data_IF_702304603107
#
_entry.id   IF_702304603107
#
_cell.length_a   1.000
_cell.length_b   1.000
_cell.length_c   1.000
_cell.angle_alpha   90.00
_cell.angle_beta   90.00
_cell.angle_gamma   90.00
#
_symmetry.space_group_name_H-M   'P 1'
#
loop_
_entity.id
_entity.type
_entity.pdbx_description
1 polymer ?
#
# COMPACT_ATOMS: atom_id res chain seq x y z
N UNK A 1 -22.72 19.17 -10.11
CA UNK A 1 -23.74 18.66 -10.46
C UNK A 1 -23.09 16.88 -9.53
N UNK A 2 -24.04 16.39 -8.53
CA UNK A 2 -23.66 15.84 -8.29
C UNK A 2 -23.80 13.85 -9.35
N UNK A 3 -23.58 12.86 -9.06
CA UNK A 3 -23.45 11.67 -9.92
C UNK A 3 -24.85 11.41 -10.39
N UNK A 4 -26.11 11.62 -9.31
CA UNK A 4 -26.96 11.35 -9.45
C UNK A 4 -27.88 12.31 -9.99
N UNK A 5 -27.54 13.72 -10.43
CA UNK A 5 -28.12 14.45 -11.02
C UNK A 5 -28.37 14.34 -12.27
N UNK A 6 -27.21 13.46 -13.06
CA UNK A 6 -27.83 13.15 -14.23
C UNK A 6 -28.73 11.84 -14.40
N UNK A 7 -28.97 11.46 -13.44
CA UNK A 7 -29.76 10.37 -13.87
C UNK A 7 -31.62 10.99 -13.74
N UNK A 8 -31.97 12.08 -12.89
CA UNK A 8 -32.87 12.44 -12.37
C UNK A 8 -33.84 13.01 -13.59
N UNK A 9 -33.42 13.55 -14.82
CA UNK A 9 -33.87 14.58 -15.99
C UNK A 9 -35.03 13.30 -17.13
N UNK A 10 -35.14 12.15 -16.11
CA UNK A 10 -36.05 11.22 -17.35
C UNK A 10 -37.51 10.85 -17.00
N UNK A 11 -37.91 11.13 -16.08
CA UNK A 11 -39.44 11.32 -15.30
C UNK A 11 -40.30 11.70 -15.57
N UNK A 12 -40.41 12.74 -16.04
CA UNK A 12 -41.49 14.04 -16.50
C UNK A 12 -41.61 14.03 -18.02
N UNK A 13 -42.32 13.31 -18.74
CA UNK A 13 -43.26 13.07 -20.09
C UNK A 13 -44.65 12.91 -19.68
N UNK A 14 -45.50 13.49 -19.45
CA UNK A 14 -46.74 13.42 -19.85
C UNK A 14 -47.38 14.40 -20.69
N UNK A 15 -47.86 13.90 -21.81
CA UNK A 15 -48.74 14.29 -22.72
C UNK A 15 -49.12 15.71 -22.53
N UNK A 16 -49.51 16.62 -24.13
CA UNK A 16 -50.27 16.52 -25.32
C UNK A 16 -50.41 17.76 -25.76
N UNK A 17 -51.33 18.09 -26.76
CA UNK A 17 -50.74 18.09 -28.44
C UNK A 17 -50.51 18.91 -29.35
N UNK A 18 -49.86 19.18 -30.11
CA UNK A 18 -50.09 20.02 -31.48
C UNK A 18 -50.05 21.39 -31.53
N UNK A 19 -49.19 22.15 -32.81
CA UNK A 19 -49.25 23.15 -33.54
C UNK A 19 -48.03 22.99 -34.49
N UNK A 20 -47.96 22.74 -35.76
CA UNK A 20 -47.10 22.93 -36.78
C UNK A 20 -46.09 23.88 -37.10
N UNK A 21 -44.84 23.52 -37.23
CA UNK A 21 -44.00 24.00 -38.28
C UNK A 21 -43.28 25.62 -37.92
N UNK A 22 -41.94 25.68 -38.13
CA UNK A 22 -41.29 25.83 -39.67
C UNK A 22 -39.96 24.80 -38.77
N UNK A 23 -39.54 23.98 -39.89
CA UNK A 23 -38.25 23.57 -40.47
C UNK A 23 -36.61 24.44 -39.67
N UNK A 24 -36.53 23.89 -39.12
CA UNK A 24 -34.98 24.65 -38.42
C UNK A 24 -33.71 23.34 -38.33
N UNK A 25 -33.24 23.65 -38.72
CA UNK A 25 -31.74 22.96 -38.98
C UNK A 25 -31.46 21.90 -37.71
N UNK A 26 -31.31 20.43 -38.06
CA UNK A 26 -31.27 19.15 -37.17
C UNK A 26 -29.75 19.43 -37.21
N UNK A 27 -28.81 20.05 -36.05
CA UNK A 27 -27.63 19.37 -35.23
C UNK A 27 -28.01 17.77 -35.35
N UNK A 28 -27.06 17.07 -35.18
CA UNK A 28 -26.80 15.96 -35.10
C UNK A 28 -26.96 15.85 -33.28
N UNK A 29 -28.08 14.95 -33.13
CA UNK A 29 -28.06 14.61 -31.73
C UNK A 29 -27.25 13.34 -31.63
N UNK A 30 -26.12 14.12 -31.35
CA UNK A 30 -24.82 12.95 -30.33
C UNK A 30 -25.88 12.28 -29.47
N UNK A 31 -26.43 10.84 -29.89
CA UNK A 31 -26.93 9.81 -28.73
C UNK A 31 -25.72 9.76 -27.80
N UNK A 32 -26.02 10.61 -26.42
CA UNK A 32 -25.19 9.84 -25.33
C UNK A 32 -25.81 8.31 -24.90
N UNK A 33 -24.41 7.59 -25.40
CA UNK A 33 -24.82 6.46 -24.90
C UNK A 33 -24.83 6.32 -23.54
N UNK A 34 -25.86 5.82 -22.53
CA UNK A 34 -25.96 6.53 -21.20
C UNK A 34 -24.78 5.39 -20.53
N UNK A 35 -24.18 6.00 -20.25
CA UNK A 35 -22.85 5.14 -19.62
C UNK A 35 -23.46 4.33 -18.18
N UNK A 36 -23.70 3.51 -17.39
CA UNK A 36 -24.13 2.96 -16.32
C UNK A 36 -23.45 3.52 -15.56
N UNK A 37 -23.82 3.73 -14.04
CA UNK A 37 -23.35 4.37 -13.11
C UNK A 37 -21.59 3.79 -12.35
N UNK A 38 -21.86 2.18 -12.61
CA UNK A 38 -21.13 0.93 -12.56
C UNK A 38 -19.87 1.30 -13.91
N UNK A 39 -19.91 1.77 -14.73
CA UNK A 39 -18.99 1.85 -15.48
C UNK A 39 -17.81 3.24 -15.66
N UNK A 40 -19.13 4.18 -15.17
CA UNK A 40 -18.71 5.39 -14.49
C UNK A 40 -17.53 5.62 -13.40
N UNK A 41 -17.91 4.26 -12.37
CA UNK A 41 -17.12 4.47 -11.02
C UNK A 41 -16.01 3.32 -11.41
N UNK A 42 -15.98 2.40 -12.54
CA UNK A 42 -14.53 1.99 -13.07
C UNK A 42 -13.86 2.80 -13.74
N UNK A 43 -14.44 3.59 -14.63
CA UNK A 43 -13.68 4.54 -15.30
C UNK A 43 -12.75 4.96 -14.45
N UNK A 44 -13.75 6.13 -13.01
CA UNK A 44 -12.65 6.64 -12.06
C UNK A 44 -11.46 6.03 -11.42
N UNK A 45 -11.86 4.62 -11.19
CA UNK A 45 -10.76 3.59 -10.52
C UNK A 45 -9.91 3.76 -11.48
N UNK A 46 -9.94 2.89 -12.74
CA UNK A 46 -8.79 2.95 -13.80
C UNK A 46 -8.34 4.06 -13.98
N UNK A 47 -8.80 5.45 -13.94
CA UNK A 47 -7.90 6.41 -14.26
C UNK A 47 -6.96 6.74 -13.03
N UNK A 48 -7.51 6.66 -12.10
CA UNK A 48 -7.02 7.12 -10.60
C UNK A 48 -6.12 5.83 -10.42
N UNK A 49 -5.93 4.96 -10.44
CA UNK A 49 -4.75 3.46 -10.99
C UNK A 49 -3.70 4.63 -11.91
N UNK A 50 -4.27 4.37 -12.97
CA UNK A 50 -3.02 5.01 -14.02
C UNK A 50 -2.62 5.83 -13.89
N UNK A 51 -3.02 7.09 -13.24
CA UNK A 51 -2.16 7.94 -12.51
C UNK A 51 -1.28 7.75 -11.17
N UNK A 52 -1.52 6.80 -10.23
CA UNK A 52 -1.02 6.71 -9.13
C UNK A 52 0.11 5.74 -9.36
N UNK A 53 0.17 4.23 -10.11
CA UNK A 53 0.36 3.24 -10.06
C UNK A 53 2.20 3.35 -10.01
N UNK A 54 2.46 2.71 -9.18
CA UNK A 54 4.08 2.32 -8.81
C UNK A 54 4.38 0.67 -9.12
N UNK A 55 5.93 0.39 -9.75
CA UNK A 55 5.51 -0.64 -9.65
C UNK A 55 6.64 -1.33 -8.20
N UNK A 56 6.22 -2.29 -7.88
CA UNK A 56 6.54 -2.66 -6.25
C UNK A 56 7.14 -4.62 -6.74
N UNK A 57 7.62 -4.99 -5.50
CA UNK A 57 7.95 -6.35 -5.50
C UNK A 57 6.97 -7.10 -4.34
N UNK A 58 5.68 -7.67 -4.62
CA UNK A 58 4.62 -7.83 -3.87
C UNK A 58 5.34 -9.40 -2.89
N UNK A 59 4.97 -9.68 -1.79
CA UNK A 59 6.17 -10.71 -0.82
C UNK A 59 4.70 -11.18 -0.40
N UNK A 60 4.69 -12.84 -0.91
CA UNK A 60 3.83 -13.33 -0.50
C UNK A 60 3.77 -14.61 0.51
N UNK A 61 3.14 -15.12 1.15
CA UNK A 61 3.56 -16.48 1.99
C UNK A 61 4.12 -17.49 1.36
N UNK A 62 4.81 -18.28 1.31
CA UNK A 62 5.15 -19.49 0.97
C UNK A 62 5.49 -20.53 1.83
N UNK A 63 3.69 -21.71 1.42
CA UNK A 63 3.73 -22.76 2.56
C UNK A 63 4.47 -23.56 2.25
N UNK A 64 4.43 -23.69 1.16
CA UNK A 64 5.25 -25.05 0.22
C UNK A 64 6.47 -25.39 1.11
N UNK A 65 7.62 -24.21 1.29
CA UNK A 65 9.17 -24.10 1.62
C UNK A 65 9.31 -23.91 3.10
N UNK A 66 9.74 -24.32 3.53
CA UNK A 66 10.47 -24.35 5.20
C UNK A 66 11.70 -23.24 4.61
N UNK A 67 11.75 -21.94 5.52
CA UNK A 67 12.56 -20.87 5.30
C UNK A 67 13.94 -21.40 5.54
N UNK A 68 15.03 -21.37 5.04
CA UNK A 68 16.22 -21.38 5.78
C UNK A 68 16.87 -19.81 6.38
N UNK A 69 17.94 -20.14 6.19
CA UNK A 69 19.12 -19.17 7.34
C UNK A 69 18.93 -18.11 6.60
N UNK A 70 19.02 -17.73 4.95
CA UNK A 70 19.11 -16.59 3.68
C UNK A 70 17.84 -16.23 2.79
N UNK A 71 16.83 -17.11 3.61
CA UNK A 71 15.64 -16.63 2.68
C UNK A 71 15.44 -15.63 3.13
N UNK A 72 14.28 -14.86 1.98
CA UNK A 72 13.58 -14.11 2.39
C UNK A 72 12.14 -14.40 2.96
N UNK A 73 12.53 -13.75 4.62
CA UNK A 73 10.87 -14.61 5.45
C UNK A 73 10.90 -13.11 6.45
N UNK A 74 9.77 -13.90 7.09
CA UNK A 74 8.78 -13.06 8.61
C UNK A 74 9.54 -14.61 9.39
N UNK A 75 10.17 -13.51 10.79
CA UNK A 75 10.38 -13.96 12.33
C UNK A 75 11.38 -15.44 11.93
N UNK A 76 11.27 -16.33 12.88
CA UNK A 76 12.41 -17.18 12.92
C UNK A 76 13.62 -16.84 13.06
N UNK A 77 14.60 -17.48 12.67
CA UNK A 77 16.44 -17.53 13.03
C UNK A 77 16.75 -16.59 11.96
N UNK A 78 17.61 -15.41 12.33
CA UNK A 78 18.22 -14.33 11.94
C UNK A 78 19.59 -15.11 10.86
N UNK A 79 19.64 -14.44 9.90
CA UNK A 79 21.06 -14.81 9.39
C UNK A 79 21.84 -13.16 10.32
N UNK A 80 22.67 -13.71 10.88
CA UNK A 80 23.76 -12.99 12.26
C UNK A 80 25.29 -13.41 11.51
N UNK A 81 25.98 -12.11 11.12
CA UNK A 81 27.40 -12.49 10.59
C UNK A 81 27.84 -12.03 12.51
N UNK A 82 28.55 -13.25 12.69
CA UNK A 82 29.25 -13.75 14.13
C UNK A 82 30.28 -12.88 14.21
N UNK A 83 30.57 -11.79 13.64
CA UNK A 83 31.52 -11.01 14.03
C UNK A 83 30.91 -9.60 14.57
N UNK A 84 30.04 -9.60 14.56
CA UNK A 84 28.74 -8.28 14.93
C UNK A 84 28.01 -8.71 16.00
N UNK A 85 27.99 -7.50 17.08
CA UNK A 85 27.70 -8.01 18.15
C UNK A 85 25.77 -7.65 17.80
N UNK A 86 24.98 -8.96 18.48
CA UNK A 86 23.55 -8.66 18.14
C UNK A 86 22.87 -7.76 18.21
N UNK A 87 21.93 -7.39 17.94
CA UNK A 87 21.36 -5.98 18.72
C UNK A 87 19.84 -5.71 19.57
N UNK A 88 20.06 -4.81 20.37
CA UNK A 88 20.03 -4.81 21.99
C UNK A 88 18.79 -3.77 21.97
N UNK A 89 17.66 -4.04 22.26
CA UNK A 89 16.95 -2.09 22.36
C UNK A 89 17.57 -1.28 24.05
N UNK A 90 17.37 -0.44 24.38
CA UNK A 90 18.15 0.33 24.68
C UNK A 90 18.20 -0.07 26.43
N UNK A 91 17.39 -1.05 26.98
CA UNK A 91 17.94 -1.48 28.36
C UNK A 91 18.70 -2.77 28.06
N UNK A 92 19.41 -2.96 27.16
CA UNK A 92 20.20 -4.48 26.33
C UNK A 92 19.42 -5.74 26.47
N UNK A 93 18.13 -6.24 26.05
CA UNK A 93 17.17 -6.88 25.62
C UNK A 93 17.56 -7.16 24.36
N UNK A 94 18.07 -8.43 23.79
CA UNK A 94 18.03 -8.63 22.27
C UNK A 94 16.41 -8.66 21.50
N UNK A 95 16.92 -7.78 20.67
CA UNK A 95 15.32 -7.80 19.64
C UNK A 95 15.39 -9.08 18.84
N UNK A 96 14.35 -9.08 18.27
CA UNK A 96 13.82 -10.41 17.76
C UNK A 96 13.36 -9.64 16.19
N UNK A 97 13.54 -10.83 15.26
CA UNK A 97 13.50 -10.59 13.57
C UNK A 97 12.08 -10.65 13.78
N UNK A 98 11.53 -9.33 12.77
CA UNK A 98 10.12 -9.26 12.17
C UNK A 98 10.21 -9.90 11.00
N UNK A 99 11.66 -9.27 9.97
CA UNK A 99 11.48 -9.06 8.58
C UNK A 99 12.96 -9.31 8.58
N UNK A 100 12.88 -10.42 7.39
CA UNK A 100 14.40 -10.31 6.29
C UNK A 100 13.81 -10.84 4.70
N UNK A 101 14.82 -9.47 4.47
CA UNK A 101 14.97 -9.55 2.43
C UNK A 101 16.13 -9.97 2.27
N UNK A 102 16.43 -11.06 1.48
CA UNK A 102 17.40 -11.15 0.62
C UNK A 102 17.49 -10.63 -0.78
N UNK A 103 18.58 -9.65 -0.98
CA UNK A 103 18.38 -9.15 -2.18
C UNK A 103 18.76 -9.71 -3.37
N UNK A 104 19.47 -10.91 -3.39
CA UNK A 104 19.11 -12.10 -3.98
C UNK A 104 18.10 -12.34 -5.00
N UNK A 105 17.15 -12.55 -3.84
CA UNK A 105 15.79 -12.87 -4.46
C UNK A 105 14.99 -12.43 -5.41
N UNK A 106 15.36 -11.00 -5.49
CA UNK A 106 14.84 -9.55 -6.21
C UNK A 106 15.22 -9.65 -7.92
N UNK A 107 16.34 -10.18 -7.86
CA UNK A 107 17.36 -9.79 -8.82
C UNK A 107 16.72 -10.38 -10.26
N UNK A 108 15.94 -11.29 -10.71
CA UNK A 108 15.22 -11.78 -11.55
C UNK A 108 14.27 -10.74 -12.07
N UNK A 109 13.63 -9.70 -11.50
CA UNK A 109 12.85 -9.21 -11.83
C UNK A 109 13.17 -7.65 -10.89
N UNK A 110 14.30 -7.46 -10.74
CA UNK A 110 14.86 -6.09 -10.37
C UNK A 110 14.47 -5.20 -11.34
N UNK A 111 15.17 -5.23 -12.26
CA UNK A 111 15.13 -3.91 -13.44
C UNK A 111 13.46 -3.91 -13.82
N UNK A 112 12.67 -4.38 -13.93
CA UNK A 112 11.17 -4.04 -13.96
C UNK A 112 11.04 -2.78 -13.01
N UNK A 113 11.15 -3.33 -11.65
CA UNK A 113 10.61 -3.00 -10.36
C UNK A 113 11.44 -1.84 -10.19
N UNK A 114 12.79 -1.82 -9.84
CA UNK A 114 13.51 -0.79 -9.46
C UNK A 114 14.41 -0.31 -10.62
N UNK A 115 13.60 0.60 -11.42
CA UNK A 115 14.36 0.98 -12.66
C UNK A 115 15.49 2.28 -11.93
N UNK A 116 15.49 2.66 -11.32
CA UNK A 116 16.19 3.88 -10.73
C UNK A 116 17.11 3.20 -9.81
N UNK A 117 17.20 1.89 -9.37
CA UNK A 117 18.32 1.06 -8.82
C UNK A 117 18.31 1.42 -7.32
N UNK A 118 17.50 1.64 -6.49
CA UNK A 118 16.82 2.30 -5.17
C UNK A 118 17.38 1.37 -4.00
N UNK A 119 17.53 0.20 -4.94
CA UNK A 119 17.63 -1.06 -3.80
C UNK A 119 19.36 -1.75 -4.27
N UNK A 120 19.80 -2.58 -3.14
CA UNK A 120 20.81 -3.15 -3.48
C UNK A 120 20.71 -4.67 -4.22
N UNK A 121 21.81 -4.65 -4.95
CA UNK A 121 22.15 -6.12 -5.94
C UNK A 121 22.01 -7.14 -5.31
N UNK A 122 22.64 -7.01 -3.39
CA UNK A 122 22.82 -8.17 -2.96
C UNK A 122 23.45 -8.51 -1.46
N UNK A 123 23.15 -9.16 -0.51
CA UNK A 123 23.09 -8.99 0.76
C UNK A 123 21.71 -8.79 1.59
N UNK A 124 21.72 -9.00 2.72
CA UNK A 124 20.51 -9.01 3.50
C UNK A 124 20.10 -8.04 4.63
N UNK A 125 18.73 -7.70 4.06
CA UNK A 125 18.07 -6.28 5.22
C UNK A 125 17.26 -6.86 6.03
N UNK A 126 17.49 -6.18 7.39
CA UNK A 126 16.97 -7.05 8.44
C UNK A 126 15.85 -5.90 8.97
N UNK A 127 15.13 -6.20 10.01
CA UNK A 127 14.15 -5.31 10.48
C UNK A 127 13.98 -6.44 11.67
N UNK A 128 13.83 -5.86 13.05
CA UNK A 128 14.13 -5.86 14.12
C UNK A 128 13.04 -5.30 15.26
N UNK A 129 12.57 -5.46 15.92
CA UNK A 129 11.80 -5.00 17.19
C UNK A 129 11.74 -5.71 18.68
N UNK A 130 11.83 -5.06 19.37
CA UNK A 130 11.66 -5.23 21.09
C UNK A 130 9.96 -6.11 21.09
N UNK A 131 10.50 -7.54 21.36
CA UNK A 131 9.54 -8.41 21.31
C UNK A 131 7.98 -7.82 22.56
N UNK A 132 8.67 -7.43 23.48
CA UNK A 132 7.54 -6.99 24.49
C UNK A 132 7.41 -5.37 24.46
N UNK A 133 7.35 -4.66 23.56
CA UNK A 133 7.00 -3.74 22.81
C UNK A 133 5.55 -3.72 22.66
N UNK A 134 4.66 -3.50 22.95
CA UNK A 134 3.33 -3.26 22.50
C UNK A 134 2.73 -2.39 21.21
N UNK A 135 3.76 -1.37 21.05
CA UNK A 135 3.85 -0.09 20.04
C UNK A 135 4.86 -0.82 18.78
N UNK A 136 5.21 -2.05 18.73
CA UNK A 136 6.27 -2.87 17.64
C UNK A 136 7.72 -2.05 17.42
N UNK A 137 8.40 -1.12 18.38
CA UNK A 137 9.24 -0.61 18.21
C UNK A 137 8.71 1.20 17.86
N UNK A 138 7.59 1.32 17.75
CA UNK A 138 7.55 2.76 17.15
C UNK A 138 7.52 3.82 18.55
N UNK A 139 8.31 4.88 18.30
CA UNK A 139 8.23 5.80 19.40
C UNK A 139 7.29 7.27 18.61
N UNK A 140 5.88 7.39 19.03
CA UNK A 140 5.05 8.47 18.51
C UNK A 140 5.45 9.86 18.96
N UNK A 141 6.68 10.00 19.46
CA UNK A 141 7.40 11.49 19.63
C UNK A 141 8.81 11.82 18.77
N UNK A 142 9.24 10.64 18.27
CA UNK A 142 10.29 10.57 17.62
C UNK A 142 10.23 9.00 16.59
N UNK A 143 9.93 9.00 15.53
CA UNK A 143 9.47 7.93 14.72
C UNK A 143 11.16 7.62 14.08
N UNK A 144 12.46 8.56 14.45
CA UNK A 144 13.65 8.14 13.76
C UNK A 144 14.19 7.45 15.48
N UNK A 145 13.35 7.43 16.16
CA UNK A 145 13.98 6.75 17.67
C UNK A 145 14.39 5.27 17.62
N UNK A 146 15.58 4.86 17.09
CA UNK A 146 15.59 3.46 17.19
C UNK A 146 15.80 2.52 18.66
N UNK A 147 15.03 3.10 19.86
CA UNK A 147 15.34 2.41 21.24
C UNK A 147 14.72 0.88 21.38
N UNK A 148 13.93 0.66 20.30
CA UNK A 148 13.03 -0.48 20.21
C UNK A 148 12.98 -1.36 19.02
N UNK A 149 13.51 -0.46 18.20
CA UNK A 149 13.87 -1.18 16.47
C UNK A 149 15.33 -1.47 16.35
N UNK A 150 15.54 -2.17 15.02
CA UNK A 150 16.73 -1.85 14.43
C UNK A 150 16.64 -2.44 12.44
N UNK A 151 16.89 -1.47 11.85
CA UNK A 151 17.18 -1.76 10.66
C UNK A 151 18.41 -2.25 10.30
N UNK A 152 18.90 -3.60 9.93
CA UNK A 152 20.36 -4.00 9.35
C UNK A 152 20.69 -3.87 8.50
N UNK A 153 21.70 -3.82 7.78
CA UNK A 153 21.76 -4.32 6.36
C UNK A 153 23.24 -5.28 6.39
N UNK A 154 23.20 -6.39 5.79
CA UNK A 154 24.24 -7.03 6.18
C UNK A 154 24.88 -6.86 4.05
N UNK A 155 25.56 -6.10 4.01
CA UNK A 155 25.90 -6.25 1.85
C UNK A 155 26.97 -7.22 1.73
N UNK A 156 27.64 -7.77 2.80
CA UNK A 156 28.39 -9.18 2.04
C UNK A 156 27.77 -10.07 3.29
N UNK A 157 27.30 -11.23 2.08
CA UNK A 157 26.87 -12.46 3.49
C UNK A 157 27.93 -13.45 3.29
N UNK A 158 27.85 -14.47 4.28
CA UNK A 158 28.80 -15.72 4.47
C UNK A 158 27.92 -16.38 4.23
N UNK A 159 27.84 -16.92 3.11
CA UNK A 159 26.71 -18.55 2.48
C UNK A 159 27.47 -19.60 3.20
N UNK A 160 28.70 -19.36 3.49
CA UNK A 160 29.46 -20.51 4.33
C UNK A 160 28.77 -21.39 5.84
N UNK A 161 27.77 -20.22 6.26
CA UNK A 161 27.54 -20.10 7.94
C UNK A 161 26.39 -20.78 8.04
N UNK A 162 26.31 -21.69 8.53
CA UNK A 162 25.65 -22.93 9.22
C UNK A 162 24.46 -22.43 10.86
N UNK A 163 25.66 -21.89 11.96
CA UNK A 163 25.26 -21.21 12.70
C UNK A 163 25.36 -20.02 13.56
N UNK A 164 24.57 -18.97 13.38
CA UNK A 164 24.44 -17.70 13.40
C UNK A 164 24.71 -17.92 14.94
N UNK A 165 25.50 -17.20 15.41
CA UNK A 165 25.62 -16.94 17.52
C UNK A 165 24.32 -15.57 17.29
N UNK A 166 23.09 -15.65 17.99
CA UNK A 166 22.09 -15.40 18.34
C UNK A 166 21.98 -16.14 19.59
N UNK A 167 21.22 -14.81 20.82
CA UNK A 167 20.70 -15.16 21.82
C UNK A 167 19.45 -16.59 22.35
N UNK A 168 19.73 -17.08 22.99
CA UNK A 168 18.79 -18.58 22.99
C UNK A 168 17.45 -18.10 23.71
N UNK A 169 17.09 -17.17 24.13
CA UNK A 169 16.30 -16.61 24.92
C UNK A 169 15.20 -15.85 24.25
N UNK A 170 15.20 -15.95 22.80
CA UNK A 170 14.32 -15.39 21.69
C UNK A 170 13.25 -15.83 21.83
N UNK A 171 12.02 -15.18 22.08
CA UNK A 171 10.73 -15.78 21.70
C UNK A 171 10.47 -16.14 20.17
N UNK A 172 9.94 -17.67 20.27
CA UNK A 172 9.47 -18.22 19.25
C UNK A 172 8.43 -17.43 18.35
N UNK A 173 7.54 -16.70 19.31
CA UNK A 173 6.21 -15.75 18.80
C UNK A 173 6.29 -14.07 19.50
N UNK A 174 6.37 -13.15 19.23
CA UNK A 174 6.13 -12.08 19.65
C UNK A 174 4.87 -10.99 19.04
N UNK A 175 4.25 -10.07 19.43
CA UNK A 175 3.34 -9.41 18.91
C UNK A 175 2.92 -10.04 17.52
N UNK A 176 2.95 -9.50 16.37
CA UNK A 176 2.34 -9.50 15.30
C UNK A 176 3.17 -11.01 14.25
N UNK A 177 4.32 -11.47 14.88
CA UNK A 177 5.23 -12.50 14.45
C UNK A 177 4.57 -13.83 15.49
N UNK A 178 4.24 -14.95 14.77
CA UNK A 178 3.67 -16.32 15.79
C UNK A 178 4.39 -16.84 15.25
N UNK A 179 5.70 -17.03 14.49
CA UNK A 179 6.55 -18.24 13.30
C UNK A 179 7.72 -17.87 12.66
N UNK A 180 8.13 -18.62 11.82
CA UNK A 180 8.61 -18.24 10.93
C UNK A 180 7.99 -18.71 9.21
N UNK A 181 7.76 -17.83 8.25
CA UNK A 181 7.23 -18.22 7.62
C UNK A 181 8.12 -18.02 6.08
N UNK A 182 8.38 -18.05 5.10
CA UNK A 182 8.94 -17.90 4.15
C UNK A 182 8.41 -17.49 2.93
N UNK A 183 8.47 -16.22 2.22
CA UNK A 183 8.34 -15.19 1.56
C UNK A 183 8.69 -15.10 0.32
N UNK A 184 7.49 -15.13 -0.91
CA UNK A 184 8.07 -15.57 -2.15
C UNK A 184 8.01 -14.11 -2.79
N UNK A 185 8.75 -13.29 -3.81
CA UNK A 185 8.50 -12.29 -4.13
C UNK A 185 8.49 -12.26 -5.57
N UNK A 186 7.03 -11.62 -5.58
CA UNK A 186 6.63 -11.73 -6.93
C UNK A 186 6.71 -9.84 -7.86
N UNK A 187 7.10 -9.87 -8.90
CA UNK A 187 6.82 -8.24 -9.37
C UNK A 187 5.25 -7.67 -9.39
N UNK A 188 4.77 -6.87 -8.98
CA UNK A 188 3.67 -6.55 -9.29
C UNK A 188 3.58 -4.55 -9.43
N UNK A 189 2.24 -3.85 -8.77
CA UNK A 189 2.06 -2.28 -9.10
C UNK A 189 1.27 -2.40 -7.94
N UNK A 190 1.23 -1.25 -7.26
CA UNK A 190 0.61 -0.43 -6.20
C UNK A 190 -0.21 0.87 -6.73
N UNK A 191 -0.99 1.68 -5.64
CA UNK A 191 -1.82 3.02 -6.06
C UNK A 191 -1.89 3.46 -4.86
N UNK A 192 -1.31 4.86 -5.47
CA UNK A 192 -1.87 5.64 -4.08
C UNK A 192 -2.74 5.40 -2.65
N UNK A 193 -2.56 5.49 -1.90
CA UNK A 193 -3.27 4.89 -1.02
C UNK A 193 -4.23 6.00 -0.91
N UNK A 194 -5.78 5.83 -0.64
CA UNK A 194 -6.97 6.22 -0.05
C UNK A 194 -6.57 7.79 1.38
N UNK A 195 -5.27 7.25 2.08
CA UNK A 195 -5.01 7.72 3.03
C UNK A 195 -4.21 8.77 2.85
N UNK A 196 -3.47 8.73 1.38
CA UNK A 196 -2.25 9.94 0.92
C UNK A 196 -2.56 11.09 1.08
N UNK A 197 -2.07 11.87 1.20
CA UNK A 197 -2.47 13.61 1.34
C UNK A 197 -2.90 13.98 -0.10
N UNK A 198 -1.90 13.46 -1.37
CA UNK A 198 -2.15 13.84 -2.59
C UNK A 198 -3.38 13.40 -3.33
N UNK A 199 -4.36 11.85 -2.56
CA UNK A 199 -4.97 11.38 -3.38
C UNK A 199 -5.87 12.14 -3.36
N UNK A 200 -6.76 13.35 -2.46
CA UNK A 200 -7.60 13.97 -2.23
C UNK A 200 -7.71 14.95 -4.22
N UNK A 201 -6.28 15.12 -4.30
CA UNK A 201 -6.32 16.21 -5.32
C UNK A 201 -6.23 15.09 -6.58
N UNK A 202 -5.89 13.71 -6.30
CA UNK A 202 -6.22 13.12 -7.90
C UNK A 202 -7.47 12.56 -7.94
N UNK A 203 -7.87 12.32 -7.09
CA UNK A 203 -9.56 12.38 -6.98
C UNK A 203 -10.41 13.31 -8.10
N UNK A 204 -10.14 14.07 -7.54
CA UNK A 204 -10.60 15.45 -7.63
C UNK A 204 -10.64 15.91 -9.06
N UNK A 205 -8.92 15.87 -9.41
CA UNK A 205 -8.65 15.93 -11.24
C UNK A 205 -9.26 14.71 -11.82
N UNK A 206 -9.39 13.35 -11.63
CA UNK A 206 -9.43 12.19 -11.72
C UNK A 206 -11.19 12.64 -12.32
N UNK A 207 -11.97 13.31 -11.22
CA UNK A 207 -13.34 13.45 -11.40
C UNK A 207 -13.96 14.85 -12.46
N UNK A 208 -12.94 15.60 -12.28
CA UNK A 208 -12.90 16.22 -13.28
C UNK A 208 -12.51 16.23 -15.04
N UNK A 209 -11.72 15.22 -15.23
CA UNK A 209 -11.61 14.96 -16.44
C UNK A 209 -12.74 13.86 -16.92
N UNK A 210 -13.20 13.28 -16.22
CA UNK A 210 -14.21 12.11 -16.35
C UNK A 210 -15.69 12.73 -17.08
N UNK A 211 -15.96 13.46 -15.95
CA UNK A 211 -17.52 14.38 -15.50
C UNK A 211 -17.77 15.72 -16.53
N UNK A 212 -16.04 16.12 -16.17
CA UNK A 212 -16.18 17.78 -16.34
C UNK A 212 -16.69 18.68 -15.35
N UNK A 213 -16.72 17.88 -13.98
CA UNK A 213 -17.17 18.88 -12.98
C UNK A 213 -16.17 19.10 -11.78
N UNK A 214 -16.24 19.78 -11.75
CA UNK A 214 -15.20 20.21 -9.82
C UNK A 214 -15.71 19.78 -8.92
N UNK A 215 -15.06 19.33 -8.10
CA UNK A 215 -15.42 18.86 -6.68
C UNK A 215 -14.35 18.75 -5.62
N UNK A 216 -15.15 19.45 -4.59
CA UNK A 216 -13.97 19.69 -3.13
C UNK A 216 -14.91 18.54 -2.15
N UNK A 217 -15.86 17.87 -2.72
CA UNK A 217 -15.83 16.28 -1.65
C UNK A 217 -14.87 15.69 -1.45
N UNK A 218 -14.58 14.89 -0.54
CA UNK A 218 -14.34 13.32 -0.63
C UNK A 218 -14.57 12.35 -1.28
N UNK A 219 -13.84 11.38 -1.75
CA UNK A 219 -14.18 10.46 -2.40
C UNK A 219 -15.61 9.83 -2.07
N UNK A 220 -15.73 9.24 -0.39
CA UNK A 220 -17.06 8.83 0.03
C UNK A 220 -18.17 9.57 -0.15
N UNK A 221 -18.03 10.96 0.10
CA UNK A 221 -19.33 11.63 -0.16
C UNK A 221 -19.48 12.19 -1.62
N UNK A 222 -19.01 12.08 -2.79
CA UNK A 222 -18.98 11.79 -3.92
C UNK A 222 -19.63 11.04 -4.45
N UNK A 223 -18.99 9.81 -3.83
CA UNK A 223 -19.67 8.41 -4.38
C UNK A 223 -20.71 8.03 -3.92
N UNK A 224 -21.41 8.35 -2.85
CA UNK A 224 -22.31 8.11 -1.53
C UNK A 224 -23.41 8.38 -2.23
N UNK A 225 -24.64 7.17 -2.36
CA UNK A 225 -25.62 6.91 -2.61
C UNK A 225 -26.65 7.61 -1.49
N UNK A 226 -26.63 8.31 -0.80
CA UNK A 226 -27.59 8.88 0.45
C UNK A 226 -28.75 8.30 1.30
N UNK A 227 -28.09 6.72 1.11
CA UNK A 227 -28.76 5.30 1.83
C UNK A 227 -27.69 5.09 2.54
N UNK A 228 -27.20 5.98 3.94
CA UNK A 228 -26.07 5.14 4.47
C UNK A 228 -26.49 3.99 4.91
N UNK A 229 -27.56 3.50 5.31
CA UNK A 229 -27.91 2.13 5.49
C UNK A 229 -27.75 1.01 4.75
N UNK A 230 -27.40 1.19 3.66
CA UNK A 230 -26.98 0.36 2.60
C UNK A 230 -25.46 0.18 2.25
N UNK A 231 -24.70 0.59 3.09
CA UNK A 231 -23.62 1.37 2.74
C UNK A 231 -23.13 1.73 1.08
N UNK A 232 -22.47 2.11 1.43
CA UNK A 232 -21.78 3.14 0.03
C UNK A 232 -21.70 2.01 -1.40
N UNK A 233 -21.64 1.35 -1.84
CA UNK A 233 -21.89 -0.33 -2.26
C UNK A 233 -20.50 0.83 -3.38
N UNK A 234 -20.73 1.92 -4.16
CA UNK A 234 -19.10 2.28 -5.31
C UNK A 234 -18.19 2.63 -4.50
N UNK A 235 -18.40 3.52 -3.33
CA UNK A 235 -17.28 3.71 -2.21
C UNK A 235 -16.50 2.65 -1.75
N UNK A 236 -16.73 1.69 -1.37
CA UNK A 236 -16.62 0.04 -0.97
C UNK A 236 -16.13 -0.51 -2.17
N UNK A 237 -16.24 -0.09 -3.40
CA UNK A 237 -15.80 -0.74 -4.27
C UNK A 237 -14.39 0.15 -5.10
N UNK A 238 -14.47 1.34 -4.73
CA UNK A 238 -13.27 2.06 -4.98
C UNK A 238 -12.47 1.98 -3.66
N UNK A 239 -12.64 1.98 -2.25
CA UNK A 239 -11.81 1.52 -1.28
C UNK A 239 -11.22 0.22 -1.95
N UNK A 240 -11.94 -1.08 -1.98
CA UNK A 240 -11.11 -1.98 -2.27
C UNK A 240 -10.42 -2.14 -3.57
N UNK A 241 -10.44 -1.49 -4.72
CA UNK A 241 -9.27 -1.48 -5.40
C UNK A 241 -8.54 -0.52 -5.79
N UNK A 242 -8.60 0.02 -4.36
CA UNK A 242 -7.27 1.14 -3.97
C UNK A 242 -6.60 0.70 -2.82
N UNK A 243 -7.43 -0.19 -1.52
CA UNK A 243 -6.72 -0.43 -0.66
C UNK A 243 -5.35 -1.38 -1.00
N UNK A 244 -4.24 -0.83 -0.44
CA UNK A 244 -2.77 -1.63 -0.41
C UNK A 244 -2.89 -2.22 0.87
N UNK A 245 -3.32 -3.42 0.94
CA UNK A 245 -3.24 -4.56 2.08
C UNK A 245 -2.56 -5.85 1.91
N UNK A 246 -1.57 -5.30 1.10
CA UNK A 246 -0.35 -6.52 1.14
C UNK A 246 0.79 -5.94 1.28
N UNK A 247 1.91 -7.08 1.26
CA UNK A 247 3.10 -6.75 2.05
C UNK A 247 3.90 -6.53 1.03
N UNK A 248 4.88 -5.52 0.68
CA UNK A 248 5.63 -5.48 -0.21
C UNK A 248 6.67 -4.65 0.22
N UNK A 249 7.40 -4.39 -1.01
CA UNK A 249 8.38 -3.70 -1.16
C UNK A 249 8.82 -2.43 -2.16
N UNK A 250 9.22 -1.17 -2.06
CA UNK A 250 9.19 0.13 -2.85
C UNK A 250 7.69 0.23 -3.32
N UNK A 251 7.28 0.78 -3.78
CA UNK A 251 5.47 0.99 -4.62
C UNK A 251 5.10 2.37 -3.24
N UNK A 252 4.35 2.70 -3.64
CA UNK A 252 3.36 4.02 -2.81
C UNK A 252 3.37 3.34 -1.45
N UNK A 253 3.46 4.02 -0.35
CA UNK A 253 3.23 3.88 0.70
C UNK A 253 2.22 3.71 1.54
N UNK A 254 1.18 3.43 2.22
CA UNK A 254 -0.29 2.64 2.54
C UNK A 254 -0.15 3.06 4.26
N UNK A 255 -0.67 3.75 5.22
CA UNK A 255 -0.99 3.73 6.28
C UNK A 255 -2.20 3.35 7.55
N UNK A 256 -1.94 2.73 7.83
CA UNK A 256 -3.86 2.70 8.58
C UNK A 256 -4.55 3.86 9.20
N UNK A 257 -3.73 4.80 9.26
CA UNK A 257 -3.80 6.15 9.68
C UNK A 257 -3.23 7.18 9.36
N UNK A 258 -3.04 8.45 9.96
CA UNK A 258 -2.48 9.64 9.12
C UNK A 258 -1.09 9.38 8.50
N UNK A 259 -0.13 9.64 7.54
CA UNK A 259 0.55 9.44 6.74
C UNK A 259 1.60 10.47 8.01
N UNK A 260 2.86 9.28 9.11
CA UNK A 260 4.00 10.43 9.72
C UNK A 260 4.72 11.42 9.37
N UNK A 261 4.56 11.18 7.96
CA UNK A 261 5.64 12.28 7.37
C UNK A 261 4.68 13.75 7.23
N UNK A 262 3.59 13.79 7.77
CA UNK A 262 2.73 15.24 7.82
C UNK A 262 2.95 15.69 9.36
N UNK A 263 3.65 15.37 10.20
CA UNK A 263 3.98 15.59 11.49
C UNK A 263 5.42 16.25 11.15
N UNK A 264 6.24 15.93 10.17
CA UNK A 264 7.94 16.71 9.74
C UNK A 264 7.95 18.23 9.30
N UNK A 265 8.74 18.63 9.25
CA UNK A 265 8.69 19.66 8.81
C UNK A 265 8.97 19.08 6.93
N UNK A 266 8.81 20.07 5.97
CA UNK A 266 8.56 19.91 4.70
C UNK A 266 9.92 19.58 3.91
N UNK A 267 11.19 19.82 4.65
CA UNK A 267 12.44 19.75 4.76
C UNK A 267 12.95 18.31 5.15
N UNK A 268 12.75 17.96 6.59
CA UNK A 268 12.48 16.91 6.84
C UNK A 268 11.33 15.40 5.83
N UNK A 269 10.51 15.84 5.85
CA UNK A 269 9.57 14.77 4.80
C UNK A 269 10.55 14.19 3.50
N UNK A 270 10.94 15.19 2.53
CA UNK A 270 11.70 15.00 1.23
C UNK A 270 12.95 14.02 1.85
N UNK A 271 13.40 13.59 2.54
CA UNK A 271 14.42 12.65 3.09
C UNK A 271 13.31 11.18 3.28
N UNK A 272 12.18 11.09 3.02
CA UNK A 272 11.14 9.92 3.28
C UNK A 272 10.45 9.73 1.85
N UNK A 273 11.02 10.43 1.09
CA UNK A 273 10.37 10.05 -0.53
C UNK A 273 10.36 8.51 -1.04
N UNK A 274 10.86 7.66 -0.31
CA UNK A 274 10.94 6.07 -1.04
C UNK A 274 10.66 5.18 -0.05
N UNK A 275 9.24 4.06 -0.10
CA UNK A 275 9.22 3.06 0.58
C UNK A 275 10.11 2.15 0.27
N UNK A 276 10.72 1.98 1.90
CA UNK A 276 12.06 0.55 1.67
C UNK A 276 11.01 -0.62 1.74
N UNK A 277 9.99 -1.07 2.90
CA UNK A 277 8.77 -2.08 2.57
C UNK A 277 7.95 -1.73 3.29
N UNK A 278 6.98 -2.45 3.13
CA UNK A 278 5.13 -2.26 4.09
C UNK A 278 5.10 -3.83 4.37
N UNK A 279 4.87 -3.80 5.61
CA UNK A 279 4.40 -5.18 6.21
C UNK A 279 2.69 -4.92 7.02
N UNK A 280 1.92 -5.92 6.35
CA UNK A 280 0.70 -5.59 7.02
C UNK A 280 -0.01 -6.63 7.61
N UNK A 281 -0.14 -6.82 8.41
CA UNK A 281 -0.58 -7.82 9.06
C UNK A 281 -2.34 -8.49 9.39
N UNK A 282 -2.32 -8.45 8.42
CA UNK A 282 -4.23 -8.81 8.06
C UNK A 282 -4.20 -9.88 8.24
N UNK A 283 -5.46 -10.51 8.16
CA UNK A 283 -6.08 -11.73 8.76
C UNK A 283 -4.82 -13.23 7.93
N UNK A 284 -4.55 -12.84 6.89
CA UNK A 284 -3.37 -13.79 6.12
C UNK A 284 -2.12 -13.59 6.74
N UNK A 285 -1.95 -13.43 7.67
CA UNK A 285 -0.33 -12.88 8.56
C UNK A 285 -0.71 -12.86 9.80
N UNK A 286 -1.58 -12.88 10.49
CA UNK A 286 -1.50 -13.57 11.55
C UNK A 286 -0.64 -14.58 12.07
N UNK A 287 1.25 -14.25 12.03
CA UNK A 287 1.94 -15.31 12.18
C UNK A 287 2.09 -15.18 13.22
#
# INVERSE_FOLDING_TARGET
MKLFDIFKKKTDNTSSPNKAAPETLVKPEITENQISKKELVEKLINLVQEKTQKPCFNLEINEEEIPDLFSTKIGGKPYWDNSLPYPKDKEGKPLALVFQVNFADLQTTKNQIDAENLLPTEGILQFFISPEDDYYGMDSDNYQNQDKFRIIFHKTVDETLTEPKIPENLPEGFGPVQGEVKLSVKPSTNYLSLDSEQFQEIFQESVQEIFGEETEEDYRSYLDDKNFDNGNKYGRQFFKALSNQECYILGNPAFTQDDPRNSLSSEEAQFFDTLLFKLDSSDYLMW
#
